data_IF_910063929567
#
_entry.id   IF_910063929567
#
_cell.length_a   1.000
_cell.length_b   1.000
_cell.length_c   1.000
_cell.angle_alpha   90.00
_cell.angle_beta   90.00
_cell.angle_gamma   90.00
#
_symmetry.space_group_name_H-M   'P 1'
#
loop_
_entity.id
_entity.type
_entity.pdbx_description
1 polymer ?
#
# COMPACT_ATOMS: atom_id res chain seq x y z
N UNK A 1 -13.15 12.51 -28.47
CA UNK A 1 -11.64 12.36 -27.71
C UNK A 1 -11.21 11.74 -27.36
N UNK A 2 -10.33 10.65 -27.79
CA UNK A 2 -9.86 9.35 -27.97
C UNK A 2 -9.70 9.16 -26.18
N UNK A 3 -10.65 8.10 -25.46
CA UNK A 3 -10.26 7.83 -24.14
C UNK A 3 -8.61 7.34 -23.88
N UNK A 4 -8.26 7.72 -23.03
CA UNK A 4 -6.97 7.41 -22.71
C UNK A 4 -6.41 6.17 -21.77
N UNK A 5 -5.59 5.34 -22.80
CA UNK A 5 -5.80 3.80 -22.39
C UNK A 5 -5.88 3.19 -21.26
N UNK A 6 -4.75 4.05 -20.06
CA UNK A 6 -4.78 4.28 -19.07
C UNK A 6 -6.07 4.10 -18.12
N UNK A 7 -7.04 5.16 -18.36
CA UNK A 7 -8.34 4.88 -17.81
C UNK A 7 -9.08 4.21 -18.06
N UNK A 8 -8.60 3.27 -19.53
CA UNK A 8 -10.23 1.99 -19.56
C UNK A 8 -9.75 1.20 -18.56
N UNK A 9 -8.26 0.90 -18.70
CA UNK A 9 -7.79 -0.05 -18.18
C UNK A 9 -8.04 0.10 -16.80
N UNK A 10 -7.67 1.29 -15.94
CA UNK A 10 -8.61 1.68 -14.17
C UNK A 10 -10.27 1.23 -14.28
N UNK A 11 -10.94 1.77 -15.71
CA UNK A 11 -12.24 1.49 -15.42
C UNK A 11 -12.93 0.25 -15.47
N UNK A 12 -12.33 -0.60 -16.01
CA UNK A 12 -12.13 -2.22 -15.81
C UNK A 12 -12.07 -2.78 -14.41
N UNK A 13 -10.94 -2.42 -14.25
CA UNK A 13 -10.58 -2.74 -13.02
C UNK A 13 -11.05 -2.33 -11.53
N UNK A 14 -12.04 -1.15 -11.83
CA UNK A 14 -13.29 -0.67 -10.81
C UNK A 14 -14.19 -0.90 -11.10
N UNK A 15 -14.38 -1.60 -11.11
CA UNK A 15 -15.95 -2.30 -11.53
C UNK A 15 -16.24 -2.77 -10.40
N UNK A 16 -17.70 -2.52 -10.32
CA UNK A 16 -18.14 -2.76 -8.44
C UNK A 16 -18.03 -3.97 -8.21
N UNK A 17 -17.93 -5.20 -8.61
CA UNK A 17 -17.75 -6.22 -8.99
C UNK A 17 -16.01 -6.69 -8.37
N UNK A 18 -15.20 -5.98 -9.24
CA UNK A 18 -13.98 -6.34 -8.29
C UNK A 18 -13.41 -6.20 -7.24
N UNK A 19 -14.01 -4.47 -6.54
CA UNK A 19 -13.61 -3.88 -5.46
C UNK A 19 -13.33 -4.97 -3.94
N UNK A 20 -14.49 -5.97 -3.98
CA UNK A 20 -14.76 -6.62 -2.78
C UNK A 20 -13.68 -7.26 -2.28
N UNK A 21 -12.83 -7.78 -2.90
CA UNK A 21 -11.59 -9.11 -2.64
C UNK A 21 -10.23 -8.82 -2.82
N UNK A 22 -10.05 -7.44 -2.66
CA UNK A 22 -8.72 -6.64 -2.89
C UNK A 22 -8.71 -6.35 -1.14
N UNK A 23 -9.77 -6.19 -0.68
CA UNK A 23 -9.89 -5.74 0.80
C UNK A 23 -10.41 -6.88 1.90
N UNK A 24 -10.55 -7.97 1.70
CA UNK A 24 -11.31 -9.00 2.36
C UNK A 24 -9.88 -9.49 2.34
N UNK A 25 -9.59 -10.31 3.65
CA UNK A 25 -8.68 -11.43 3.95
C UNK A 25 -8.41 -12.41 2.81
N UNK A 26 -7.47 -12.89 2.10
CA UNK A 26 -7.41 -13.80 0.61
C UNK A 26 -7.60 -15.06 1.78
N UNK A 27 -8.74 -15.48 1.32
CA UNK A 27 -9.35 -16.42 1.31
C UNK A 27 -9.01 -17.73 0.60
N UNK A 28 -8.43 -17.13 -0.41
CA UNK A 28 -7.76 -18.25 -1.60
C UNK A 28 -7.11 -17.71 -2.65
N UNK A 29 -6.09 -18.34 -3.61
CA UNK A 29 -5.47 -17.40 -5.05
C UNK A 29 -7.03 -17.32 -5.76
N UNK A 30 -6.87 -15.71 -6.21
CA UNK A 30 -7.89 -15.24 -7.31
C UNK A 30 -7.67 -15.13 -8.76
N UNK A 31 -8.08 -15.60 -9.37
CA UNK A 31 -7.77 -15.08 -10.73
C UNK A 31 -7.70 -14.08 -11.11
N UNK A 32 -6.62 -13.33 -12.20
CA UNK A 32 -6.44 -12.19 -12.47
C UNK A 32 -7.67 -11.69 -13.47
N UNK A 33 -8.56 -10.39 -13.62
CA UNK A 33 -9.77 -10.33 -14.10
C UNK A 33 -9.46 -9.61 -15.58
N UNK A 34 -7.78 -9.06 -16.46
CA UNK A 34 -7.17 -9.06 -16.94
C UNK A 34 -6.24 -9.69 -17.34
N UNK A 35 -6.45 -9.95 -18.30
CA UNK A 35 -4.81 -10.48 -19.13
C UNK A 35 -3.77 -9.52 -18.94
N UNK A 36 -2.65 -9.68 -17.88
CA UNK A 36 -1.15 -9.27 -17.70
C UNK A 36 -1.04 -8.18 -18.87
N UNK A 37 -0.94 -8.47 -20.38
CA UNK A 37 -0.86 -8.07 -21.49
C UNK A 37 -1.48 -6.38 -21.60
N UNK A 38 -2.19 -6.43 -20.88
CA UNK A 38 -3.65 -5.43 -20.92
C UNK A 38 -2.43 -4.35 -20.11
N UNK A 39 -2.17 -4.40 -19.23
CA UNK A 39 -1.47 -3.66 -18.02
C UNK A 39 -0.28 -2.99 -18.55
N UNK A 40 0.90 -4.51 -19.66
CA UNK A 40 2.33 -4.25 -18.97
C UNK A 40 2.10 -3.33 -20.55
N UNK A 41 1.49 -3.45 -21.44
CA UNK A 41 1.09 -2.89 -22.82
C UNK A 41 1.11 -1.43 -22.57
N UNK A 42 0.63 -0.65 -21.20
CA UNK A 42 1.01 0.71 -20.82
C UNK A 42 1.82 1.56 -20.58
N UNK A 43 2.98 0.51 -20.63
CA UNK A 43 4.59 1.20 -20.44
C UNK A 43 4.45 1.79 -19.36
N UNK A 44 3.81 1.76 -18.15
CA UNK A 44 3.87 2.89 -17.05
C UNK A 44 5.03 2.39 -16.17
N UNK A 45 5.16 3.51 -15.34
CA UNK A 45 5.98 3.52 -13.94
C UNK A 45 6.28 2.17 -13.64
N UNK A 46 7.01 1.31 -13.34
CA UNK A 46 6.68 0.01 -13.11
C UNK A 46 5.78 0.11 -11.60
N UNK A 47 6.10 0.78 -10.43
CA UNK A 47 5.11 0.57 -9.23
C UNK A 47 3.88 1.18 -9.84
N UNK A 48 3.39 1.87 -10.48
CA UNK A 48 2.12 2.09 -11.28
C UNK A 48 1.89 0.65 -12.00
N UNK A 49 2.49 0.26 -12.91
CA UNK A 49 2.21 -1.12 -13.13
C UNK A 49 1.92 -1.89 -11.73
N UNK A 50 2.68 -2.19 -11.40
CA UNK A 50 2.55 -3.46 -10.18
C UNK A 50 1.14 -2.80 -9.07
N UNK A 51 0.54 -1.26 -8.79
CA UNK A 51 -0.10 -1.39 -8.79
C UNK A 51 -1.79 -1.78 -9.36
N UNK A 52 -1.26 -1.52 -10.84
CA UNK A 52 -2.43 -2.03 -11.80
C UNK A 52 -2.52 -3.93 -11.38
N UNK A 53 -1.77 -4.69 -10.99
CA UNK A 53 -0.84 -6.09 -11.41
C UNK A 53 -1.99 -6.25 -9.91
N UNK A 54 -1.48 -5.57 -8.72
CA UNK A 54 -2.36 -5.80 -7.57
C UNK A 54 -3.90 -5.79 -7.73
N UNK A 55 -4.39 -4.95 -8.28
CA UNK A 55 -5.60 -4.52 -8.55
C UNK A 55 -6.65 -5.30 -9.68
N UNK A 56 -5.97 -5.95 -9.93
CA UNK A 56 -6.16 -6.89 -11.28
C UNK A 56 -6.06 -8.65 -10.29
N UNK A 57 -5.01 -8.63 -9.65
CA UNK A 57 -5.10 -9.96 -8.47
C UNK A 57 -3.98 -10.74 -9.30
N UNK A 58 -3.25 -10.09 -10.07
CA UNK A 58 -2.02 -10.78 -10.81
C UNK A 58 -0.41 -10.50 -10.04
N UNK A 59 -0.64 -11.05 -8.86
CA UNK A 59 0.51 -10.74 -7.61
C UNK A 59 2.20 -11.16 -7.98
N UNK A 60 1.59 -12.51 -9.18
CA UNK A 60 3.09 -12.90 -9.48
C UNK A 60 3.19 -11.69 -10.67
N UNK A 61 2.84 -10.92 -11.70
CA UNK A 61 3.27 -10.05 -12.02
C UNK A 61 3.90 -8.20 -11.37
N UNK A 62 2.98 -8.64 -10.10
CA UNK A 62 3.39 -7.57 -9.06
C UNK A 62 5.06 -7.87 -7.88
N UNK A 63 4.63 -9.21 -7.95
CA UNK A 63 5.99 -9.58 -7.22
C UNK A 63 7.63 -9.30 -8.18
N UNK A 64 7.27 -9.69 -9.22
CA UNK A 64 7.94 -9.64 -10.42
C UNK A 64 8.84 -8.40 -10.81
N UNK A 65 7.77 -7.45 -10.92
CA UNK A 65 8.06 -5.90 -10.87
C UNK A 65 8.76 -5.50 -9.47
N UNK A 66 8.60 -5.54 -8.79
CA UNK A 66 8.78 -4.73 -7.22
C UNK A 66 10.11 -5.41 -6.84
N UNK A 67 10.35 -6.96 -6.73
CA UNK A 67 11.61 -7.49 -6.53
C UNK A 67 12.92 -6.58 -6.94
N UNK A 68 12.62 -5.95 -8.22
CA UNK A 68 13.36 -4.85 -8.79
C UNK A 68 14.23 -3.35 -8.22
N UNK A 69 12.85 -2.81 -7.49
CA UNK A 69 12.99 -1.89 -7.03
C UNK A 69 12.49 -1.92 -5.11
N UNK A 70 12.94 -2.98 -4.81
CA UNK A 70 12.95 -3.22 -3.33
C UNK A 70 13.74 -3.06 -2.17
N UNK A 71 14.87 -2.13 -2.33
CA UNK A 71 15.73 -0.85 -2.15
C UNK A 71 15.95 0.52 -1.96
N UNK A 72 16.27 1.35 -1.49
CA UNK A 72 16.22 2.93 -1.13
C UNK A 72 16.90 3.10 -2.54
N UNK A 73 16.80 4.08 -3.33
CA UNK A 73 15.49 5.39 -3.49
C UNK A 73 14.26 5.01 -3.37
N UNK A 74 13.97 3.51 -3.66
CA UNK A 74 12.32 3.46 -4.63
C UNK A 74 11.31 2.89 -3.43
N UNK A 75 11.37 4.16 -2.84
CA UNK A 75 10.55 4.50 -0.94
C UNK A 75 8.95 3.84 -1.33
N UNK A 76 8.44 4.00 -2.59
CA UNK A 76 7.21 3.59 -3.26
C UNK A 76 6.48 2.53 -3.40
N UNK A 77 8.13 1.33 -4.02
CA UNK A 77 8.06 -0.14 -4.30
C UNK A 77 7.96 -0.67 -3.55
N UNK A 78 9.41 -0.34 -1.92
CA UNK A 78 8.73 -1.09 -1.27
C UNK A 78 7.67 -0.65 -0.19
N UNK A 79 7.06 0.44 0.18
CA UNK A 79 5.81 0.64 0.58
C UNK A 79 4.74 -0.47 0.20
N UNK A 80 4.87 -0.57 -1.43
CA UNK A 80 3.34 -1.15 -2.11
C UNK A 80 3.95 -2.77 -2.06
N UNK A 81 5.29 -3.16 -1.91
CA UNK A 81 6.03 -4.49 -1.44
C UNK A 81 5.09 -5.30 -0.32
N UNK A 82 5.03 -4.40 0.83
CA UNK A 82 4.47 -4.31 2.28
C UNK A 82 2.71 -4.41 2.08
N UNK A 83 2.30 -3.61 1.23
CA UNK A 83 0.76 -3.60 0.58
C UNK A 83 0.29 -5.08 0.04
N UNK A 84 1.57 -5.21 -1.12
CA UNK A 84 1.36 -6.90 -1.83
C UNK A 84 1.22 -8.12 -0.66
N UNK A 85 2.22 -8.08 0.26
CA UNK A 85 2.30 -9.48 1.25
C UNK A 85 0.97 -9.09 2.30
N UNK A 86 0.63 -7.54 2.27
CA UNK A 86 -0.61 -7.99 3.26
C UNK A 86 -1.91 -8.27 2.40
N UNK A 87 -1.99 -8.16 1.38
CA UNK A 87 -3.39 -8.72 0.30
C UNK A 87 -3.02 -10.27 0.00
N UNK A 88 -1.28 -11.01 0.28
CA UNK A 88 -1.60 -11.97 0.07
C UNK A 88 -1.67 -12.88 1.65
N UNK A 89 -1.64 -11.93 2.88
CA UNK A 89 -2.32 -12.21 3.95
C UNK A 89 -1.03 -12.99 4.89
N UNK A 90 0.16 -12.10 4.15
CA UNK A 90 1.52 -12.71 5.10
C UNK A 90 1.34 -11.17 6.22
N UNK A 91 1.24 -10.76 7.17
CA UNK A 91 1.16 -9.86 7.65
C UNK A 91 2.25 -9.31 8.50
N UNK A 92 3.22 -10.52 8.96
CA UNK A 92 4.63 -10.16 9.41
C UNK A 92 5.50 -9.98 8.03
N UNK A 93 5.88 -10.34 7.05
CA UNK A 93 6.40 -9.16 6.11
C UNK A 93 5.42 -8.31 5.77
N UNK A 94 4.59 -7.99 5.69
CA UNK A 94 3.95 -6.48 5.53
C UNK A 94 4.43 -5.84 6.67
N UNK A 95 4.30 -6.49 7.95
CA UNK A 95 4.58 -4.95 9.25
C UNK A 95 6.22 -4.75 8.49
N UNK A 96 7.03 -5.90 8.61
CA UNK A 96 8.78 -5.46 8.28
C UNK A 96 8.69 -4.59 7.09
N UNK A 97 7.95 -4.65 5.79
CA UNK A 97 7.80 -3.54 4.77
C UNK A 97 7.70 -2.02 5.17
N UNK A 98 6.58 -2.22 6.36
CA UNK A 98 6.38 -0.56 6.81
C UNK A 98 7.08 -0.50 7.67
N UNK A 99 7.74 -1.17 8.44
CA UNK A 99 8.62 -0.55 9.07
C UNK A 99 10.11 0.10 8.64
N UNK A 100 10.49 -0.65 7.71
CA UNK A 100 11.57 0.22 6.60
C UNK A 100 10.99 0.84 6.24
N UNK A 101 9.89 1.82 5.98
CA UNK A 101 9.68 3.09 5.15
C UNK A 101 8.88 3.98 5.74
N UNK A 102 8.22 3.50 6.94
CA UNK A 102 7.63 4.24 8.35
C UNK A 102 8.10 6.20 8.30
N UNK A 103 9.71 6.18 8.17
CA UNK A 103 10.24 7.50 8.25
C UNK A 103 10.24 8.37 6.40
N UNK A 104 9.53 7.49 5.69
CA UNK A 104 9.78 8.05 4.08
C UNK A 104 8.29 9.12 4.10
N UNK A 105 8.25 9.94 3.23
CA UNK A 105 7.65 11.04 2.49
C UNK A 105 6.10 10.13 2.14
N UNK A 106 6.40 8.85 1.40
CA UNK A 106 5.15 7.73 0.54
C UNK A 106 4.18 7.75 1.84
N UNK A 107 4.92 7.06 3.00
CA UNK A 107 4.59 6.79 4.06
C UNK A 107 3.81 7.43 4.79
N UNK A 108 4.04 8.75 5.08
CA UNK A 108 3.66 9.71 5.78
C UNK A 108 2.11 10.36 4.94
N UNK A 109 2.27 10.28 3.37
CA UNK A 109 1.02 10.79 2.82
C UNK A 109 0.21 10.04 2.83
N UNK A 110 0.76 8.64 3.21
CA UNK A 110 -0.46 7.11 3.06
C UNK A 110 -0.93 7.18 4.56
N UNK A 111 -0.53 7.52 5.58
CA UNK A 111 -0.70 6.71 7.08
C UNK A 111 -0.19 8.20 8.23
N UNK A 112 0.16 9.42 7.48
CA UNK A 112 0.15 10.13 8.54
C UNK A 112 -1.24 11.04 9.06
N UNK A 113 -1.32 11.55 10.48
CA UNK A 113 -2.32 12.10 10.24
C UNK A 113 -2.51 13.59 9.91
N UNK A 114 -3.43 14.00 9.16
CA UNK A 114 -3.81 15.44 8.84
C UNK A 114 -3.62 16.30 10.44
N UNK A 115 -2.34 16.81 10.69
CA UNK A 115 -2.14 17.65 11.58
C UNK A 115 -0.46 17.65 12.17
N UNK A 116 0.01 17.31 11.77
CA UNK A 116 1.67 17.49 12.34
C UNK A 116 2.24 17.93 10.50
N UNK A 117 1.65 19.02 10.03
CA UNK A 117 2.21 20.25 9.34
C UNK A 117 2.61 20.99 10.62
N UNK A 118 4.24 21.41 10.88
CA UNK A 118 4.70 21.48 11.67
C UNK A 118 5.43 23.19 10.86
N UNK A 119 4.32 24.22 10.67
CA UNK A 119 4.49 25.80 10.05
C UNK A 119 3.87 26.56 11.10
N UNK A 120 4.09 27.82 12.25
CA UNK A 120 3.70 28.92 12.55
C UNK A 120 2.95 29.31 10.73
N UNK A 121 1.32 30.15 10.80
CA UNK A 121 0.98 30.23 9.91
C UNK A 121 -0.64 30.58 10.56
N UNK A 122 -0.99 32.17 10.85
CA UNK A 122 -2.41 32.77 10.90
C UNK A 122 -3.57 31.96 9.96
N UNK A 123 -4.81 32.04 10.82
CA UNK A 123 -5.83 31.98 10.21
C UNK A 123 -6.39 31.66 8.64
N UNK A 124 -7.56 30.75 8.79
CA UNK A 124 -8.52 30.67 8.03
C UNK A 124 -9.10 29.40 8.01
N UNK A 125 -10.91 29.58 8.25
CA UNK A 125 -11.45 28.49 8.47
C UNK A 125 -11.86 27.57 6.99
N UNK A 126 -12.48 26.61 7.13
CA UNK A 126 -13.64 25.58 7.14
C UNK A 126 -13.59 25.31 5.10
N UNK A 127 -13.26 23.93 4.99
CA UNK A 127 -14.59 23.10 4.39
C UNK A 127 -13.98 22.10 4.07
N UNK A 128 -14.57 20.84 4.23
CA UNK A 128 -14.25 19.41 3.46
C UNK A 128 -13.44 18.42 4.22
N UNK A 129 -14.06 17.71 4.74
CA UNK A 129 -14.38 16.19 5.04
C UNK A 129 -13.17 15.49 4.39
N UNK A 130 -12.44 15.48 6.07
CA UNK A 130 -11.71 13.78 6.14
C UNK A 130 -12.06 13.73 7.53
N UNK A 131 -12.92 12.89 7.56
CA UNK A 131 -13.09 12.14 9.16
C UNK A 131 -12.27 10.87 9.58
N UNK A 132 -11.26 11.75 10.34
CA UNK A 132 -9.88 10.35 10.90
C UNK A 132 -10.60 9.20 11.01
N UNK A 133 -9.66 8.62 11.13
CA UNK A 133 -9.97 6.52 11.60
C UNK A 133 -10.43 6.45 12.72
N UNK A 134 -11.43 6.09 12.80
CA UNK A 134 -12.42 5.99 14.44
C UNK A 134 -11.68 4.68 15.17
N UNK A 135 -10.71 5.23 15.73
CA UNK A 135 -9.99 3.53 17.00
C UNK A 135 -11.14 3.19 17.37
N UNK A 136 -10.53 1.93 17.78
CA UNK A 136 -11.48 0.89 18.45
C UNK A 136 -12.32 0.99 19.63
N UNK A 137 -13.42 1.51 19.95
CA UNK A 137 -14.25 2.10 21.29
C UNK A 137 -13.79 1.25 22.18
N UNK A 138 -13.08 2.56 23.08
CA UNK A 138 -12.73 2.92 24.50
C UNK A 138 -14.45 2.96 25.05
N UNK A 139 -14.38 1.52 25.54
CA UNK A 139 -15.59 1.59 26.85
C UNK A 139 -15.17 2.45 27.90
N UNK A 140 -15.43 3.59 28.44
CA UNK A 140 -16.06 4.17 29.32
C UNK A 140 -15.00 3.63 30.72
N UNK A 141 -14.28 4.10 31.49
CA UNK A 141 -14.26 4.69 33.15
C UNK A 141 -12.85 5.38 33.49
N UNK A 142 -13.23 6.67 33.36
CA UNK A 142 -13.00 7.61 33.75
C UNK A 142 -12.38 7.72 35.10
N UNK A 143 -10.89 8.46 34.82
CA UNK A 143 -10.30 9.83 35.94
C UNK A 143 -9.25 9.29 35.36
N UNK A 144 -8.60 10.87 35.80
CA UNK A 144 -7.42 11.60 35.85
C UNK A 144 -6.15 11.34 34.78
N UNK A 145 -6.07 12.82 34.19
CA UNK A 145 -4.49 13.43 33.66
C UNK A 145 -3.31 12.44 33.69
N UNK A 146 -3.64 11.61 32.27
CA UNK A 146 -2.43 11.13 31.55
C UNK A 146 -2.28 11.93 30.36
N UNK A 147 -1.37 12.37 30.45
CA UNK A 147 -1.16 13.46 28.63
C UNK A 147 -0.69 12.03 27.67
N UNK A 148 -2.25 11.47 27.10
CA UNK A 148 -1.88 10.08 26.12
C UNK A 148 -0.72 10.31 24.93
N UNK A 149 -0.10 9.74 24.80
CA UNK A 149 1.35 9.94 24.11
C UNK A 149 0.60 10.07 22.42
N UNK A 150 0.81 11.15 21.73
CA UNK A 150 0.32 11.04 20.04
C UNK A 150 0.16 9.94 19.49
N UNK A 151 -0.72 9.12 19.15
CA UNK A 151 0.08 7.58 18.26
C UNK A 151 0.79 8.52 17.43
N UNK A 152 1.73 8.12 16.82
CA UNK A 152 2.27 8.20 15.52
C UNK A 152 1.92 7.32 14.23
N UNK A 153 1.96 7.47 13.19
CA UNK A 153 1.48 7.00 11.82
C UNK A 153 1.91 5.42 12.04
N UNK A 154 2.92 4.88 12.34
CA UNK A 154 3.78 3.53 12.35
C UNK A 154 2.58 2.82 13.43
N UNK A 155 2.70 3.67 14.48
CA UNK A 155 1.56 2.95 15.72
C UNK A 155 0.42 2.41 15.06
N UNK A 156 -0.50 3.73 14.03
CA UNK A 156 -1.67 3.39 13.80
C UNK A 156 -1.29 1.60 12.22
N UNK A 157 -0.40 2.30 11.72
CA UNK A 157 -0.29 0.71 10.84
C UNK A 157 0.09 -0.19 11.42
N UNK A 158 0.35 -0.47 12.33
CA UNK A 158 0.57 -1.50 13.55
C UNK A 158 -0.71 -2.28 14.18
N UNK A 159 -1.42 -1.39 14.67
CA UNK A 159 -2.97 -1.59 15.32
C UNK A 159 -3.66 -1.99 14.10
N UNK A 160 -3.40 -1.62 12.85
CA UNK A 160 -4.68 -2.12 11.55
C UNK A 160 -4.26 -3.18 10.89
N UNK A 161 -2.32 -3.70 10.98
CA UNK A 161 -1.96 -4.73 10.79
C UNK A 161 -2.49 -5.93 11.78
N UNK A 162 -2.55 -5.53 13.22
CA UNK A 162 -2.94 -6.49 14.25
C UNK A 162 -4.52 -6.81 14.20
N UNK A 163 -5.12 -5.74 13.80
CA UNK A 163 -6.59 -5.87 13.58
C UNK A 163 -7.07 -6.54 12.19
N UNK A 164 -6.10 -6.57 11.15
CA UNK A 164 -6.34 -7.46 10.06
C UNK A 164 -5.67 -8.65 10.79
N UNK A 165 -4.79 -9.19 11.86
CA UNK A 165 -4.41 -10.96 12.33
C UNK A 165 -5.99 -11.33 12.98
N UNK A 166 -6.15 -10.38 13.64
CA UNK A 166 -7.40 -10.86 14.52
C UNK A 166 -8.96 -11.32 13.56
N UNK A 167 -9.17 -10.33 12.23
CA UNK A 167 -10.33 -10.39 11.49
C UNK A 167 -9.86 -12.00 10.72
N UNK A 168 -8.88 -11.98 10.47
CA UNK A 168 -8.27 -13.15 9.39
C UNK A 168 -9.29 -14.85 9.98
N UNK A 169 -9.00 -14.79 10.81
CA UNK A 169 -9.83 -16.23 11.56
C UNK A 169 -11.27 -16.26 11.42
N UNK A 170 -11.89 -14.66 11.02
CA UNK A 170 -13.05 -14.39 11.08
C UNK A 170 -13.32 -14.83 10.07
N UNK A 171 -12.77 -14.01 8.50
CA UNK A 171 -13.11 -13.44 7.45
C UNK A 171 -12.78 -15.41 6.58
N UNK A 172 -11.90 -15.92 7.19
CA UNK A 172 -11.94 -17.87 6.69
C UNK A 172 -12.83 -18.60 7.58
N UNK A 173 -13.49 -18.25 8.36
CA UNK A 173 -14.87 -19.48 8.58
C UNK A 173 -15.82 -18.72 7.85
N UNK A 174 -15.91 -17.94 6.75
CA UNK A 174 -16.95 -17.44 5.89
C UNK A 174 -17.50 -16.14 6.59
N UNK A 175 -17.23 -15.14 7.41
CA UNK A 175 -17.74 -14.06 7.98
C UNK A 175 -17.18 -13.08 7.01
N UNK A 176 -18.17 -11.92 7.15
CA UNK A 176 -17.44 -10.83 6.53
C UNK A 176 -16.40 -9.99 6.84
N UNK A 177 -15.30 -9.13 6.46
CA UNK A 177 -14.45 -8.38 6.36
C UNK A 177 -15.03 -7.45 7.68
N UNK A 178 -14.75 -7.16 9.20
CA UNK A 178 -15.05 -5.43 9.00
C UNK A 178 -15.04 -4.32 8.17
N UNK A 179 -15.91 -3.50 8.82
CA UNK A 179 -16.09 -2.34 7.55
C UNK A 179 -14.96 -1.61 7.97
N UNK A 180 -14.22 -1.31 8.73
CA UNK A 180 -13.38 -0.37 9.14
C UNK A 180 -11.96 -0.25 8.59
N UNK A 181 -11.81 -1.88 8.66
CA UNK A 181 -10.84 -2.56 7.86
C UNK A 181 -10.69 -2.42 6.52
N UNK A 182 -12.00 -2.55 5.66
CA UNK A 182 -12.35 -2.59 4.13
C UNK A 182 -12.04 -1.09 3.96
N UNK A 183 -12.70 -0.28 4.57
CA UNK A 183 -12.15 1.28 4.74
C UNK A 183 -10.66 1.84 5.00
N UNK A 184 -9.82 1.16 5.56
CA UNK A 184 -8.89 1.56 5.92
C UNK A 184 -7.62 1.16 4.64
N UNK A 185 -8.21 0.23 4.37
CA UNK A 185 -7.47 -0.75 2.95
C UNK A 185 -7.56 -0.07 1.90
N UNK A 186 -8.70 0.39 1.90
CA UNK A 186 -9.33 1.12 0.57
C UNK A 186 -8.58 2.49 0.43
N UNK A 187 -8.98 3.18 2.12
CA UNK A 187 -7.74 4.32 2.38
C UNK A 187 -6.41 4.51 1.77
N UNK A 188 -5.85 3.35 2.28
CA UNK A 188 -4.35 3.18 2.21
C UNK A 188 -3.95 3.20 0.98
N UNK A 189 -4.61 2.37 0.08
CA UNK A 189 -4.52 2.45 -1.65
C UNK A 189 -4.94 3.41 -2.21
N UNK A 190 -5.72 4.02 -1.87
CA UNK A 190 -6.05 5.39 -2.68
C UNK A 190 -4.72 6.10 -2.63
N UNK A 191 -4.53 6.44 -1.45
CA UNK A 191 -3.37 7.42 -1.33
C UNK A 191 -2.57 7.36 -1.77
N UNK A 192 -1.70 5.78 -1.86
CA UNK A 192 -0.94 5.67 -2.03
C UNK A 192 -0.69 5.43 -3.91
N UNK A 193 -1.79 4.94 -4.30
CA UNK A 193 -2.20 5.51 -5.72
C UNK A 193 -2.17 6.90 -6.39
N UNK A 194 -3.00 8.00 -5.73
CA UNK A 194 -2.83 9.15 -5.63
C UNK A 194 -1.48 9.82 -5.72
N UNK A 195 -0.17 9.42 -4.41
CA UNK A 195 0.25 9.74 -4.61
C UNK A 195 1.79 9.17 -5.48
N UNK A 196 1.68 8.09 -6.28
CA UNK A 196 2.12 7.63 -7.47
C UNK A 196 1.68 7.79 -8.53
N UNK A 197 0.59 8.13 -8.55
CA UNK A 197 0.46 8.88 -10.11
C UNK A 197 0.72 11.14 -9.92
N UNK A 198 0.32 10.99 -9.28
CA UNK A 198 0.90 12.68 -8.89
C UNK A 198 3.15 12.54 -9.06
N UNK A 199 3.62 11.55 -8.83
CA UNK A 199 4.96 11.83 -8.69
C UNK A 199 5.38 10.92 -9.92
N UNK A 200 4.86 10.19 -10.51
CA UNK A 200 5.51 9.57 -12.03
C UNK A 200 4.55 9.30 -13.15
N UNK A 201 3.54 10.05 -13.35
CA UNK A 201 2.36 10.76 -14.19
C UNK A 201 1.95 9.29 -14.81
N UNK A 202 1.42 9.29 -15.46
CA UNK A 202 0.13 7.95 -16.39
C UNK A 202 0.41 7.88 -18.08
N UNK A 203 1.81 8.65 -18.35
CA UNK A 203 1.81 8.46 -19.54
C UNK A 203 3.25 7.27 -19.98
N UNK A 204 3.04 6.59 -20.93
CA UNK A 204 3.81 6.23 -21.45
C UNK A 204 5.45 5.95 -21.18
N UNK A 205 5.89 5.02 -20.30
CA UNK A 205 7.44 5.07 -20.12
C UNK A 205 7.88 4.42 -21.16
N UNK A 206 8.60 4.98 -22.44
CA UNK A 206 9.80 4.53 -23.62
C UNK A 206 10.71 4.22 -22.90
N UNK A 207 11.51 4.57 -22.16
CA UNK A 207 12.69 4.65 -21.12
C UNK A 207 12.94 4.52 -20.08
N UNK A 208 12.99 2.72 -19.63
CA UNK A 208 12.51 2.65 -17.75
C UNK A 208 14.36 2.59 -17.80
N UNK A 209 15.29 2.60 -18.45
CA UNK A 209 16.28 2.22 -17.66
C UNK A 209 17.13 2.48 -16.86
N UNK A 210 16.80 3.54 -16.44
CA UNK A 210 16.99 4.53 -14.85
C UNK A 210 15.89 4.22 -13.80
N UNK A 211 15.04 3.42 -14.47
CA UNK A 211 13.68 3.73 -13.15
C UNK A 211 13.61 1.83 -12.70
N UNK A 212 14.54 1.15 -13.20
CA UNK A 212 14.87 0.12 -12.68
C UNK A 212 16.22 0.36 -12.01
N UNK A 213 15.61 0.29 -10.74
CA UNK A 213 17.43 0.20 -9.96
C UNK A 213 18.16 -0.95 -10.36
N UNK A 214 18.85 -0.71 -10.93
CA UNK A 214 19.67 -2.07 -12.05
C UNK A 214 20.41 -2.57 -10.83
N UNK A 215 20.16 -3.58 -10.35
CA UNK A 215 20.48 -4.42 -9.38
C UNK A 215 22.63 -4.43 -9.91
N UNK A 216 22.59 -4.46 -11.24
CA UNK A 216 23.81 -4.81 -11.37
C UNK A 216 24.91 -4.60 -11.06
N UNK A 217 25.17 -3.64 -10.20
CA UNK A 217 26.74 -3.63 -9.14
C UNK A 217 26.53 -2.80 -8.20
N UNK A 218 25.51 -1.64 -8.00
CA UNK A 218 26.26 -0.68 -6.93
C UNK A 218 25.08 -0.85 -5.94
N UNK A 219 24.19 -1.44 -5.64
CA UNK A 219 22.91 -1.85 -4.54
C UNK A 219 22.74 -3.10 -4.54
N UNK A 220 23.48 -4.39 -5.12
CA UNK A 220 23.37 -6.24 -5.34
C UNK A 220 23.20 -6.19 -3.81
N UNK A 221 24.16 -6.04 -3.02
CA UNK A 221 24.55 -6.80 -1.87
C UNK A 221 23.98 -6.40 -0.87
N UNK A 222 23.29 -5.09 -1.22
CA UNK A 222 21.71 -4.36 -0.12
C UNK A 222 20.56 -5.75 -0.36
N UNK A 223 20.45 -5.73 -1.86
CA UNK A 223 19.65 -6.32 -2.25
C UNK A 223 19.25 -8.15 -2.15
N UNK A 224 21.09 -8.22 -2.16
CA UNK A 224 21.65 -9.75 -1.74
C UNK A 224 21.16 -10.39 -0.62
N UNK A 225 21.80 -9.07 0.69
CA UNK A 225 21.32 -9.20 1.86
C UNK A 225 19.45 -9.46 2.08
N UNK A 226 19.04 -8.86 1.53
CA UNK A 226 17.50 -8.78 1.42
C UNK A 226 16.26 -10.27 1.12
N UNK A 227 17.52 -10.92 -0.20
CA UNK A 227 17.25 -11.69 -0.73
C UNK A 227 17.98 -13.29 -0.03
N UNK A 228 18.97 -12.95 0.69
CA UNK A 228 19.62 -14.69 0.87
C UNK A 228 20.15 -14.43 2.86
N UNK A 229 19.07 -13.97 3.38
CA UNK A 229 19.26 -14.23 4.93
C UNK A 229 19.89 -14.54 5.89
N UNK A 230 20.81 -13.32 6.53
CA UNK A 230 20.95 -13.52 7.95
C UNK A 230 20.65 -12.47 8.78
N UNK A 231 20.45 -11.08 8.79
CA UNK A 231 20.04 -10.34 9.73
C UNK A 231 18.33 -10.25 9.61
N UNK A 232 17.68 -10.34 8.65
CA UNK A 232 16.26 -10.50 8.66
C UNK A 232 15.42 -11.29 8.39
N UNK A 233 14.45 -11.64 9.14
CA UNK A 233 13.29 -12.85 8.64
C UNK A 233 12.64 -13.16 7.58
N UNK A 234 13.02 -13.36 6.84
CA UNK A 234 12.84 -13.21 5.19
C UNK A 234 13.24 -14.57 4.33
N UNK A 235 12.26 -15.12 4.43
CA UNK A 235 11.88 -16.40 3.72
C UNK A 235 10.74 -15.92 2.76
N UNK A 236 11.21 -16.17 1.16
CA UNK A 236 10.86 -16.03 0.22
C UNK A 236 10.04 -17.61 -0.73
#
# INVERSE_FOLDING_TARGET
>A
MASHPYGETISQLLSPSTHLLLFSLPTSPQKPVLPASTISRLSLHPVLESILHILNYDLPSAHFLLRHMQAPPAYEAMFLHGVLHRVEGDLENAAAWYVDVQDTEVFRVVWGVSGENGGDGDGAEDDGGAQGYPGPRESVASKSGSKNPSRTAADHTLLFLDSLVEAKASVRSGQAAPQYLVQASLGEFSRLWDFCETKFGTEPVLEASDIWVSMAEKNASIAEKMITGGEGWREF
#
